data_IF_967327384734
#
_entry.id   IF_967327384734
#
_cell.length_a   1.000
_cell.length_b   1.000
_cell.length_c   1.000
_cell.angle_alpha   90.00
_cell.angle_beta   90.00
_cell.angle_gamma   90.00
#
_symmetry.space_group_name_H-M   'P 1'
#
loop_
_entity.id
_entity.type
_entity.pdbx_description
1 polymer ?
#
# COMPACT_ATOMS: atom_id res chain seq x y z
N UNK A 1 11.60 1.03 16.39
CA UNK A 1 13.05 0.68 16.74
C UNK A 1 13.59 1.48 15.70
N UNK A 2 13.50 0.87 14.35
CA UNK A 2 14.46 1.19 13.08
C UNK A 2 13.74 2.37 13.01
N UNK A 3 12.38 2.96 12.72
CA UNK A 3 12.37 4.48 12.20
C UNK A 3 12.66 5.19 13.07
N UNK A 4 13.09 5.31 14.39
CA UNK A 4 13.22 6.35 15.26
C UNK A 4 15.15 6.37 14.93
N UNK A 5 16.01 5.44 15.01
CA UNK A 5 17.20 5.35 14.86
C UNK A 5 17.68 6.20 13.52
N UNK A 6 16.79 5.26 12.30
CA UNK A 6 16.80 6.72 11.20
C UNK A 6 16.63 7.64 11.28
N UNK A 7 15.51 8.11 11.45
CA UNK A 7 15.06 9.60 11.86
C UNK A 7 16.67 9.90 12.79
N UNK A 8 16.72 9.39 13.50
CA UNK A 8 18.18 10.29 14.22
C UNK A 8 19.26 10.48 13.42
N UNK A 9 19.87 9.26 12.91
CA UNK A 9 20.73 9.13 11.89
C UNK A 9 21.09 10.31 11.02
N UNK A 10 19.47 10.62 10.55
CA UNK A 10 19.27 11.70 9.05
C UNK A 10 18.94 13.04 9.89
N UNK A 11 19.28 13.44 11.14
CA UNK A 11 19.38 14.81 11.90
C UNK A 11 20.49 14.83 12.93
N UNK A 12 21.34 14.07 12.97
CA UNK A 12 22.32 13.85 14.18
C UNK A 12 23.70 14.38 12.84
N UNK A 13 24.24 15.25 13.29
CA UNK A 13 25.79 15.78 13.33
C UNK A 13 26.80 15.08 13.97
N UNK A 14 26.11 14.86 15.28
CA UNK A 14 26.89 14.09 16.70
C UNK A 14 27.41 12.84 16.44
N UNK A 15 28.87 12.58 16.37
CA UNK A 15 29.15 11.27 16.07
C UNK A 15 28.93 10.31 17.36
N UNK A 16 28.79 10.59 18.53
CA UNK A 16 28.07 9.40 19.79
C UNK A 16 26.79 9.78 19.72
N UNK A 17 25.95 10.28 19.14
CA UNK A 17 24.77 10.03 18.62
C UNK A 17 24.42 9.12 17.40
N UNK A 18 25.40 9.71 16.37
CA UNK A 18 25.64 8.47 15.52
C UNK A 18 25.73 7.11 15.52
N UNK A 19 26.65 6.80 16.40
CA UNK A 19 26.83 5.41 16.84
C UNK A 19 25.68 4.46 17.28
N UNK A 20 24.76 5.46 18.56
CA UNK A 20 23.93 5.17 18.93
C UNK A 20 22.79 4.53 18.66
N UNK A 21 22.47 5.30 17.33
CA UNK A 21 20.95 4.87 16.33
C UNK A 21 21.45 3.87 15.55
N UNK A 22 22.47 3.71 15.00
CA UNK A 22 23.33 2.69 14.34
C UNK A 22 23.17 1.67 15.03
N UNK A 23 23.39 1.51 16.71
CA UNK A 23 23.41 0.83 17.43
C UNK A 23 22.10 -0.15 17.96
N UNK A 24 20.79 0.75 17.83
CA UNK A 24 19.52 1.13 17.85
C UNK A 24 19.02 -0.02 16.27
N UNK A 25 19.56 0.39 15.43
CA UNK A 25 19.25 0.01 14.25
C UNK A 25 19.80 -1.67 14.41
N UNK A 26 21.35 -1.57 14.81
CA UNK A 26 21.27 -3.45 14.57
C UNK A 26 20.50 -4.21 15.55
N UNK A 27 20.61 -3.90 16.76
CA UNK A 27 19.61 -4.45 17.55
C UNK A 27 18.23 -4.54 17.42
N UNK A 28 17.43 -4.01 16.41
CA UNK A 28 16.48 -3.81 16.02
C UNK A 28 16.58 -5.09 15.08
N UNK A 29 17.48 -4.67 13.82
CA UNK A 29 17.99 -5.90 12.98
C UNK A 29 17.84 -7.81 13.31
N UNK A 30 18.45 -7.42 14.47
CA UNK A 30 18.90 -8.87 15.55
C UNK A 30 17.63 -9.55 15.84
N UNK A 31 16.56 -7.97 16.01
CA UNK A 31 15.34 -8.93 16.72
C UNK A 31 14.53 -9.58 15.57
N UNK A 32 14.54 -8.88 14.23
CA UNK A 32 13.84 -9.15 13.36
C UNK A 32 14.47 -10.51 12.83
N UNK A 33 15.83 -10.51 12.73
CA UNK A 33 16.21 -11.98 12.36
C UNK A 33 16.19 -13.16 12.89
N UNK A 34 15.95 -12.93 14.58
CA UNK A 34 15.30 -13.80 15.45
C UNK A 34 14.18 -14.38 15.38
N UNK A 35 13.25 -13.20 15.14
CA UNK A 35 11.05 -13.43 14.86
C UNK A 35 11.33 -14.33 13.62
N UNK A 36 12.10 -14.33 12.79
CA UNK A 36 11.94 -14.90 11.51
C UNK A 36 12.83 -16.29 11.48
N UNK A 37 13.58 -16.79 12.49
CA UNK A 37 14.06 -17.93 12.50
C UNK A 37 13.13 -19.56 12.52
N UNK A 38 11.29 -19.16 12.55
CA UNK A 38 10.91 -19.75 11.94
C UNK A 38 9.88 -20.22 10.57
N UNK A 39 10.71 -19.20 9.44
CA UNK A 39 10.12 -19.30 8.48
C UNK A 39 11.34 -19.83 7.44
N UNK A 40 11.40 -19.85 6.33
CA UNK A 40 11.90 -21.30 5.44
C UNK A 40 13.25 -19.87 4.91
N UNK A 41 12.78 -18.94 4.93
CA UNK A 41 14.53 -18.06 4.90
C UNK A 41 14.79 -17.05 5.40
N UNK A 42 16.05 -17.64 6.14
CA UNK A 42 16.74 -16.94 7.25
C UNK A 42 17.99 -15.71 6.47
N UNK A 43 17.10 -14.71 7.19
CA UNK A 43 17.88 -12.94 6.86
C UNK A 43 18.71 -12.42 7.75
N UNK A 44 20.14 -12.73 7.69
CA UNK A 44 21.15 -11.81 8.43
C UNK A 44 20.54 -10.41 8.82
N UNK A 45 21.10 -9.85 9.97
CA UNK A 45 20.75 -8.22 10.45
C UNK A 45 21.00 -7.64 9.56
N UNK A 46 22.65 -7.85 8.72
CA UNK A 46 22.59 -6.68 7.86
C UNK A 46 21.15 -6.59 7.02
N UNK A 47 20.92 -7.54 6.24
CA UNK A 47 20.09 -7.41 5.66
C UNK A 47 18.82 -6.08 5.53
N UNK A 48 18.57 -6.81 6.68
CA UNK A 48 17.26 -5.77 7.44
C UNK A 48 17.85 -4.43 7.60
N UNK A 49 18.75 -4.17 8.26
CA UNK A 49 19.31 -3.23 8.20
C UNK A 49 19.54 -1.92 6.88
N UNK A 50 19.81 -3.01 5.58
CA UNK A 50 19.96 -2.65 4.63
C UNK A 50 18.96 -2.26 3.63
N UNK A 51 17.68 -3.31 3.80
CA UNK A 51 16.71 -3.05 3.45
C UNK A 51 15.97 -1.53 4.04
N UNK A 52 15.98 -1.45 5.05
CA UNK A 52 15.32 -0.10 5.87
C UNK A 52 16.25 0.95 5.67
N UNK A 53 17.66 1.25 5.30
CA UNK A 53 18.26 2.55 4.66
C UNK A 53 17.74 2.38 3.48
N UNK A 54 17.35 1.69 2.36
CA UNK A 54 17.06 1.74 0.72
C UNK A 54 15.76 2.52 1.21
N UNK A 55 15.13 2.19 1.96
CA UNK A 55 13.76 2.25 1.83
C UNK A 55 13.33 3.56 2.35
N UNK A 56 14.73 5.16 2.70
CA UNK A 56 14.75 5.86 2.88
C UNK A 56 13.96 6.82 1.84
N UNK A 57 12.87 6.83 2.19
CA UNK A 57 12.30 8.28 0.49
C UNK A 57 12.84 9.16 -0.12
N UNK A 58 13.20 10.01 -0.91
CA UNK A 58 13.56 11.26 -1.28
C UNK A 58 12.39 12.04 -0.14
N UNK A 59 12.32 12.58 0.93
CA UNK A 59 11.14 13.49 1.32
C UNK A 59 12.12 14.70 2.29
N UNK A 60 11.05 15.26 3.19
CA UNK A 60 11.53 16.28 3.87
C UNK A 60 12.84 15.34 5.10
N UNK A 61 13.89 16.15 4.80
CA UNK A 61 15.20 16.04 5.36
C UNK A 61 15.04 15.24 7.10
N UNK A 62 15.42 14.09 6.97
CA UNK A 62 15.35 13.30 8.18
C UNK A 62 14.00 12.70 9.21
N UNK A 63 12.93 12.96 8.19
CA UNK A 63 11.95 11.87 8.88
C UNK A 63 11.46 10.62 7.92
N UNK A 64 11.45 9.61 8.54
CA UNK A 64 10.89 8.11 7.90
C UNK A 64 9.47 8.23 8.17
N UNK A 65 8.69 8.31 6.48
CA UNK A 65 7.40 8.21 6.71
C UNK A 65 6.97 7.15 6.11
N UNK A 66 5.79 6.49 6.14
CA UNK A 66 5.28 5.82 5.29
C UNK A 66 4.96 5.75 3.78
N UNK A 67 5.44 4.78 3.42
CA UNK A 67 5.20 5.45 1.45
C UNK A 67 3.64 5.46 1.19
N UNK A 68 3.10 5.68 -0.11
CA UNK A 68 1.83 5.96 0.11
C UNK A 68 1.65 5.20 -1.39
N UNK A 69 0.93 4.71 -1.27
CA UNK A 69 0.21 3.88 -2.79
C UNK A 69 -1.39 4.38 -2.74
N UNK A 70 -2.00 4.11 -3.62
CA UNK A 70 -3.02 4.63 -4.26
C UNK A 70 -3.54 3.44 -4.73
N UNK A 71 -4.95 2.69 -4.39
CA UNK A 71 -6.22 1.87 -5.11
C UNK A 71 -7.19 2.61 -5.37
N UNK A 72 -7.61 1.79 -7.18
CA UNK A 72 -9.02 2.17 -7.59
C UNK A 72 -9.65 1.71 -7.66
N UNK A 73 -10.86 1.98 -7.15
CA UNK A 73 -12.17 0.81 -7.18
C UNK A 73 -12.52 1.48 -8.11
N UNK A 74 -12.60 0.54 -9.59
CA UNK A 74 -13.16 1.66 -10.90
C UNK A 74 -14.28 0.80 -11.10
N UNK A 75 -15.45 1.83 -11.56
CA UNK A 75 -16.61 0.93 -11.66
C UNK A 75 -17.53 1.64 -13.01
N UNK A 76 -17.92 0.72 -13.60
CA UNK A 76 -18.83 0.92 -14.94
C UNK A 76 -20.28 1.34 -15.02
N UNK A 77 -20.77 1.55 -16.17
CA UNK A 77 -21.72 1.88 -16.31
C UNK A 77 -23.11 0.46 -16.02
N UNK A 78 -22.98 -0.65 -16.28
CA UNK A 78 -22.88 -2.17 -15.69
C UNK A 78 -22.90 -2.93 -14.28
N UNK A 79 -22.21 -1.29 -13.55
CA UNK A 79 -22.15 -2.10 -12.13
C UNK A 79 -20.90 -3.05 -12.11
N UNK A 80 -20.04 -2.79 -13.16
CA UNK A 80 -19.03 -4.13 -12.83
C UNK A 80 -18.09 -3.43 -12.49
N UNK A 81 -17.17 -4.06 -11.48
CA UNK A 81 -15.34 -3.98 -11.02
C UNK A 81 -14.31 -3.59 -12.00
N UNK A 82 -13.59 -2.97 -12.13
CA UNK A 82 -12.45 -3.25 -12.98
C UNK A 82 -11.16 -4.15 -12.32
N UNK A 83 -10.73 -5.38 -12.59
CA UNK A 83 -9.53 -5.88 -12.08
C UNK A 83 -8.62 -5.73 -12.80
N UNK A 84 -7.39 -6.06 -12.55
CA UNK A 84 -6.25 -6.64 -12.80
C UNK A 84 -5.81 -7.99 -12.35
N UNK A 85 -4.42 -8.90 -12.97
CA UNK A 85 -4.70 -9.92 -12.68
C UNK A 85 -2.70 -9.69 -12.42
N UNK A 86 -1.82 -9.19 -11.24
CA UNK A 86 -0.76 -9.09 -11.59
C UNK A 86 0.20 -10.07 -11.87
N UNK A 87 1.55 -9.81 -12.19
CA UNK A 87 2.38 -10.15 -12.70
C UNK A 87 3.43 -10.83 -11.24
N UNK A 88 4.09 -11.75 -11.11
CA UNK A 88 3.64 -13.02 -11.51
C UNK A 88 2.81 -13.71 -10.78
N UNK A 89 1.94 -15.13 -11.49
CA UNK A 89 1.11 -15.81 -11.57
C UNK A 89 -0.02 -15.26 -10.13
N UNK A 90 -0.16 -13.67 -10.35
CA UNK A 90 -1.03 -13.09 -9.19
C UNK A 90 -2.36 -12.75 -9.18
N UNK A 91 -2.59 -12.44 -7.86
CA UNK A 91 -4.30 -12.54 -7.56
C UNK A 91 -4.35 -11.67 -8.13
N UNK A 92 -5.96 -11.53 -8.58
CA UNK A 92 -6.78 -10.74 -9.21
C UNK A 92 -7.15 -9.10 -7.38
N UNK A 93 -6.81 -8.35 -8.39
CA UNK A 93 -6.78 -6.94 -7.69
C UNK A 93 -7.16 -5.85 -8.19
N UNK A 94 -7.97 -4.66 -7.55
CA UNK A 94 -8.26 -3.38 -8.04
C UNK A 94 -6.78 -2.91 -8.32
N UNK A 95 -6.46 -1.63 -9.77
CA UNK A 95 -5.66 -0.98 -9.90
C UNK A 95 -4.68 -0.46 -8.96
N UNK A 96 -3.68 -0.86 -8.82
CA UNK A 96 -3.03 0.36 -7.88
C UNK A 96 -1.69 0.57 -8.33
N UNK A 97 -0.97 1.67 -7.36
CA UNK A 97 0.79 2.04 -8.17
C UNK A 97 0.97 2.59 -6.64
N UNK A 98 2.68 3.18 -6.56
CA UNK A 98 2.63 4.23 -6.15
C UNK A 98 2.62 5.86 -6.09
N UNK A 99 2.24 6.51 -4.79
CA UNK A 99 2.36 7.83 -5.32
C UNK A 99 3.36 8.39 -5.71
N UNK A 100 3.53 8.85 -6.75
CA UNK A 100 4.79 9.21 -7.60
C UNK A 100 5.01 10.65 -7.37
N UNK A 101 6.09 11.21 -7.13
CA UNK A 101 6.36 13.10 -6.41
C UNK A 101 6.19 13.75 -7.34
N UNK A 102 5.55 14.88 -7.24
CA UNK A 102 5.05 15.91 -7.74
C UNK A 102 3.47 15.71 -8.55
N UNK A 103 2.54 14.32 -8.23
CA UNK A 103 1.19 14.51 -8.59
C UNK A 103 0.50 13.98 -7.79
N UNK A 104 -0.91 14.89 -7.57
CA UNK A 104 -1.55 14.21 -6.09
C UNK A 104 -2.36 13.08 -6.50
N UNK A 105 -2.59 12.65 -5.40
CA UNK A 105 -2.88 11.40 -5.25
C UNK A 105 -4.51 11.63 -6.14
N UNK A 106 -4.89 12.29 -6.49
CA UNK A 106 -6.56 12.25 -8.06
C UNK A 106 -5.83 11.85 -9.22
N UNK A 107 -4.51 12.47 -9.55
CA UNK A 107 -3.70 12.54 -10.36
C UNK A 107 -3.43 10.88 -10.77
N UNK A 108 -2.62 10.46 -9.98
CA UNK A 108 -2.07 9.42 -9.27
C UNK A 108 -3.01 8.30 -9.77
N UNK A 109 -4.01 8.10 -9.04
CA UNK A 109 -5.23 7.14 -9.60
C UNK A 109 -5.57 6.74 -11.15
N UNK A 110 -5.70 8.37 -11.38
CA UNK A 110 -5.90 8.13 -12.79
C UNK A 110 -4.93 7.58 -13.67
N UNK A 111 -4.09 7.83 -13.57
CA UNK A 111 -2.74 7.15 -14.23
C UNK A 111 -2.44 6.15 -14.03
N UNK A 112 -2.68 5.16 -13.24
CA UNK A 112 -2.09 4.10 -12.88
C UNK A 112 -3.24 2.97 -13.26
N UNK A 113 -4.42 3.64 -13.13
CA UNK A 113 -5.82 2.72 -13.60
C UNK A 113 -5.45 2.70 -15.29
N UNK A 114 -5.00 3.72 -16.00
CA UNK A 114 -5.23 4.11 -17.90
C UNK A 114 -3.87 3.73 -18.02
N UNK A 115 -2.48 3.22 -16.84
CA UNK A 115 -1.52 2.39 -17.43
C UNK A 115 -1.08 0.97 -17.02
N UNK A 116 -2.03 0.43 -16.13
CA UNK A 116 -2.45 -0.73 -15.91
C UNK A 116 -3.17 -1.49 -16.70
N UNK A 117 -4.53 -0.81 -16.90
CA UNK A 117 -5.66 -1.05 -17.87
C UNK A 117 -6.11 -0.70 -19.64
N UNK A 118 -5.42 0.58 -19.33
CA UNK A 118 -6.04 1.30 -20.78
C UNK A 118 -7.38 2.30 -20.58
N UNK A 119 -8.34 1.81 -19.51
CA UNK A 119 -9.76 2.80 -19.01
C UNK A 119 -9.10 3.78 -18.30
N UNK A 120 -9.97 5.24 -19.02
CA UNK A 120 -10.11 6.48 -18.56
C UNK A 120 -10.97 6.09 -17.76
N UNK A 121 -10.51 6.98 -16.30
CA UNK A 121 -11.49 7.07 -15.43
C UNK A 121 -11.38 8.39 -14.57
N UNK A 122 -12.38 8.91 -13.77
CA UNK A 122 -12.20 9.95 -13.00
C UNK A 122 -12.46 9.94 -11.28
N UNK A 123 -12.12 10.27 -10.34
CA UNK A 123 -12.15 9.89 -8.79
C UNK A 123 -13.56 10.37 -8.93
N UNK A 124 -14.34 9.79 -8.21
CA UNK A 124 -15.63 10.11 -7.25
C UNK A 124 -15.49 10.68 -5.93
N UNK A 125 -14.75 9.47 -5.29
CA UNK A 125 -14.52 9.44 -3.71
C UNK A 125 -13.24 8.65 -3.10
N UNK A 126 -12.87 9.15 -1.88
CA UNK A 126 -11.95 8.36 -1.35
C UNK A 126 -12.94 7.41 -0.29
N UNK A 127 -12.77 6.23 -0.53
CA UNK A 127 -13.11 5.14 0.11
C UNK A 127 -12.73 5.22 1.57
N UNK A 128 -11.04 5.21 1.34
CA UNK A 128 -10.29 4.39 3.12
C UNK A 128 -9.18 5.19 2.73
N UNK A 129 -8.43 5.08 4.20
CA UNK A 129 -7.22 5.21 4.29
C UNK A 129 -6.39 4.04 5.21
N UNK A 130 -5.96 3.05 4.50
CA UNK A 130 -5.32 1.85 5.49
C UNK A 130 -3.70 1.84 5.39
N UNK A 131 -3.48 1.35 6.18
CA UNK A 131 -2.05 1.29 7.52
C UNK A 131 -1.91 -0.08 6.16
N UNK A 132 -1.03 -0.27 5.54
CA UNK A 132 -1.13 -1.27 4.55
C UNK A 132 0.07 -2.71 5.55
N UNK A 133 0.92 -2.10 6.17
CA UNK A 133 1.62 -3.19 7.27
C UNK A 133 0.59 -4.05 7.95
N UNK A 134 -0.76 -3.15 8.51
CA UNK A 134 -1.67 -4.16 9.75
C UNK A 134 -2.01 -4.27 8.70
N UNK A 135 -2.45 -4.32 7.85
CA UNK A 135 -3.55 -5.25 6.82
C UNK A 135 -2.73 -6.70 6.31
N UNK A 136 -1.37 -6.41 6.26
CA UNK A 136 -0.56 -7.34 5.78
C UNK A 136 0.13 -7.19 4.51
N UNK A 137 -0.45 -6.54 4.03
CA UNK A 137 -0.06 -6.40 2.52
C UNK A 137 1.52 -6.20 1.98
N UNK A 138 1.69 -5.37 3.46
CA UNK A 138 3.69 -5.44 3.43
C UNK A 138 3.97 -5.22 4.64
N UNK A 139 5.50 -5.43 4.84
CA UNK A 139 6.58 -5.44 5.99
C UNK A 139 6.88 -4.48 5.76
N UNK A 140 6.79 -2.92 5.66
CA UNK A 140 7.07 -1.45 5.82
C UNK A 140 6.00 -0.80 5.77
N UNK A 141 6.45 0.47 6.27
CA UNK A 141 4.89 1.43 6.91
C UNK A 141 4.95 2.11 5.35
N UNK A 142 3.64 1.81 4.93
CA UNK A 142 2.50 1.86 4.21
C UNK A 142 1.15 2.50 4.00
N UNK A 143 0.87 3.73 3.45
CA UNK A 143 -0.54 3.80 3.67
C UNK A 143 -1.28 3.78 2.30
N UNK A 144 -1.99 3.04 2.37
CA UNK A 144 -2.70 3.11 1.04
C UNK A 144 -4.18 3.69 0.81
N UNK A 145 -4.43 5.09 -0.21
CA UNK A 145 -5.33 5.48 -0.49
C UNK A 145 -6.32 4.73 -1.69
N UNK A 146 -7.88 4.68 -1.27
CA UNK A 146 -8.22 3.65 -1.99
C UNK A 146 -9.64 4.46 -2.21
N UNK A 147 -9.56 4.97 -3.96
CA UNK A 147 -10.69 5.62 -4.73
C UNK A 147 -11.42 5.06 -5.23
N UNK A 148 -13.02 5.46 -4.93
CA UNK A 148 -13.80 5.05 -5.93
C UNK A 148 -13.95 5.91 -6.94
N UNK A 149 -13.52 5.11 -8.54
CA UNK A 149 -13.30 6.15 -9.53
C UNK A 149 -14.78 5.56 -10.84
N UNK A 150 -15.01 6.58 -11.21
CA UNK A 150 -16.20 5.84 -12.89
C UNK A 150 -15.43 6.00 -14.01
N UNK A 151 -15.52 5.07 -14.42
CA UNK A 151 -15.03 5.02 -15.96
C UNK A 151 -15.42 6.03 -17.07
N UNK A 152 -14.90 6.34 -17.49
CA UNK A 152 -15.33 7.85 -18.74
C UNK A 152 -15.22 7.39 -20.31
N UNK A 153 -14.03 5.95 -20.24
CA UNK A 153 -13.79 5.66 -21.78
C UNK A 153 -12.62 4.20 -21.85
N UNK A 154 -12.23 4.54 -22.55
CA UNK A 154 -10.93 3.73 -23.16
C UNK A 154 -11.45 2.08 -23.40
N UNK A 155 -10.14 1.09 -23.36
CA UNK A 155 -10.66 0.29 -24.16
C UNK A 155 -9.09 -0.81 -23.33
N UNK A 156 -9.68 -2.07 -22.95
CA UNK A 156 -8.99 -2.98 -22.17
C UNK A 156 -7.73 -3.30 -22.70
N UNK A 157 -6.84 -3.06 -22.19
CA UNK A 157 -5.45 -3.16 -22.24
C UNK A 157 -4.53 -3.35 -21.15
N UNK A 158 -4.19 -4.88 -21.20
CA UNK A 158 -3.22 -5.51 -19.94
C UNK A 158 -1.84 -4.46 -19.84
N UNK A 159 -1.86 -3.78 -18.86
CA UNK A 159 -0.06 -3.45 -19.23
C UNK A 159 0.89 -4.72 -19.37
N UNK A 160 1.67 -4.70 -20.86
CA UNK A 160 2.45 -5.77 -21.10
C UNK A 160 3.83 -6.61 -19.85
N UNK A 161 4.12 -6.00 -19.16
CA UNK A 161 5.06 -5.88 -17.88
C UNK A 161 4.33 -6.19 -16.27
N UNK A 162 3.57 -5.69 -16.42
CA UNK A 162 2.90 -5.78 -14.74
C UNK A 162 1.72 -6.37 -14.93
N UNK A 163 0.75 -6.86 -16.03
CA UNK A 163 -0.40 -7.65 -15.75
C UNK A 163 -0.19 -8.95 -16.82
N UNK A 164 -1.11 -9.82 -16.00
CA UNK A 164 -1.49 -10.98 -17.26
C UNK A 164 -2.83 -10.89 -17.71
N UNK A 165 -3.62 -9.68 -17.06
CA UNK A 165 -4.74 -9.36 -17.67
C UNK A 165 -5.48 -8.63 -17.16
N UNK A 166 -6.62 -8.18 -17.45
CA UNK A 166 -7.67 -6.75 -16.96
C UNK A 166 -8.97 -7.35 -17.21
N UNK A 167 -10.43 -6.70 -16.34
CA UNK A 167 -11.29 -6.94 -17.03
C UNK A 167 -12.25 -6.70 -15.85
N UNK A 168 -13.55 -6.55 -16.45
CA UNK A 168 -15.04 -6.45 -15.32
C UNK A 168 -15.85 -7.18 -14.81
N UNK A 169 -16.01 -7.16 -13.91
CA UNK A 169 -16.57 -8.25 -12.78
C UNK A 169 -17.39 -7.91 -12.49
N UNK A 170 -18.84 -8.37 -12.23
CA UNK A 170 -19.86 -8.08 -11.35
C UNK A 170 -19.78 -8.72 -10.15
N UNK A 171 -20.62 -8.32 -9.24
CA UNK A 171 -20.31 -9.16 -7.74
C UNK A 171 -20.31 -10.46 -7.43
N UNK A 172 -21.40 -11.16 -8.39
CA UNK A 172 -21.42 -12.31 -8.31
C UNK A 172 -20.62 -13.27 -9.39
N UNK A 173 -19.31 -12.30 -9.93
CA UNK A 173 -18.77 -13.12 -11.07
C UNK A 173 -17.23 -12.76 -10.65
N UNK A 174 -17.31 -12.29 -9.23
CA UNK A 174 -15.54 -11.73 -8.78
C UNK A 174 -14.67 -13.41 -9.02
N UNK A 175 -13.74 -12.82 -9.66
CA UNK A 175 -12.71 -14.40 -9.86
C UNK A 175 -12.41 -14.83 -8.42
N UNK A 176 -11.88 -16.24 -8.46
CA UNK A 176 -11.65 -16.72 -7.05
C UNK A 176 -10.36 -16.24 -6.94
N UNK A 177 -9.93 -16.03 -5.89
CA UNK A 177 -8.98 -15.62 -5.16
C UNK A 177 -8.13 -14.28 -5.08
N UNK A 178 -9.49 -13.16 -5.57
CA UNK A 178 -8.92 -11.96 -5.29
C UNK A 178 -9.06 -11.38 -4.13
N UNK A 179 -8.05 -10.95 -4.10
CA UNK A 179 -7.15 -10.22 -2.99
C UNK A 179 -7.70 -9.64 -1.95
N UNK A 180 -7.70 -9.75 -1.17
CA UNK A 180 -8.51 -8.79 0.26
C UNK A 180 -9.71 -8.57 -0.05
N UNK A 181 -10.45 -9.43 -1.02
CA UNK A 181 -12.25 -9.05 -1.44
C UNK A 181 -13.42 -8.73 -0.32
N UNK A 182 -12.75 -9.73 0.72
CA UNK A 182 -13.32 -9.90 1.91
C UNK A 182 -13.47 -8.49 2.95
N UNK A 183 -12.88 -7.70 2.83
CA UNK A 183 -12.68 -6.06 3.35
C UNK A 183 -13.10 -4.94 2.67
N UNK A 184 -12.92 -5.40 1.40
CA UNK A 184 -12.94 -3.92 -0.13
C UNK A 184 -14.11 -4.27 -0.47
N UNK A 185 -14.67 -5.73 -0.69
CA UNK A 185 -15.66 -5.64 -1.90
C UNK A 185 -17.34 -5.06 -1.64
N UNK A 186 -17.47 -5.11 -0.61
CA UNK A 186 -19.01 -4.97 -0.34
C UNK A 186 -19.02 -3.38 -0.40
N UNK A 187 -18.07 -2.86 0.04
CA UNK A 187 -18.12 -1.33 0.36
C UNK A 187 -18.25 -0.80 -1.13
N UNK A 188 -16.80 -1.36 -2.17
CA UNK A 188 -16.89 -1.14 -3.86
C UNK A 188 -18.02 -1.31 -4.34
N UNK A 189 -18.88 -2.32 -4.35
CA UNK A 189 -20.25 -2.27 -4.55
C UNK A 189 -21.40 -1.49 -4.00
N UNK A 190 -21.60 -0.82 -3.09
CA UNK A 190 -21.84 -0.13 -2.26
C UNK A 190 -21.64 1.24 -3.30
N UNK A 191 -20.86 1.28 -3.60
CA UNK A 191 -19.96 2.83 -4.04
C UNK A 191 -20.25 2.69 -5.12
N UNK A 192 -20.42 1.76 -6.27
CA UNK A 192 -21.01 1.64 -7.79
C UNK A 192 -22.47 1.99 -7.50
N UNK A 193 -23.21 1.80 -6.25
CA UNK A 193 -24.55 1.56 -6.49
C UNK A 193 -25.24 3.24 -6.19
N UNK A 194 -24.10 3.77 -6.21
CA UNK A 194 -23.96 5.10 -5.68
C UNK A 194 -24.63 5.76 -4.79
N UNK A 195 -23.76 4.83 -3.61
CA UNK A 195 -23.78 5.48 -2.12
C UNK A 195 -22.58 6.06 -1.69
N UNK A 196 -23.04 6.99 -0.95
CA UNK A 196 -21.97 7.58 -0.21
C UNK A 196 -21.52 7.58 1.24
N UNK A 197 -20.68 7.53 1.18
CA UNK A 197 -20.16 7.33 2.97
C UNK A 197 -18.86 8.00 3.59
N UNK A 198 -18.50 8.26 4.72
CA UNK A 198 -17.18 8.72 4.94
C UNK A 198 -16.22 7.48 4.89
N UNK A 199 -14.49 8.30 4.51
CA UNK A 199 -13.64 7.26 4.19
C UNK A 199 -13.80 6.54 5.58
N UNK A 200 -12.90 5.10 5.51
CA UNK A 200 -12.94 4.28 6.17
C UNK A 200 -11.57 4.25 6.58
N UNK A 201 -10.83 4.53 8.45
CA UNK A 201 -9.62 4.43 8.90
C UNK A 201 -9.92 2.69 9.55
N UNK A 202 -8.47 2.47 10.04
CA UNK A 202 -7.90 1.90 10.90
C UNK A 202 -8.22 2.16 11.94
N UNK A 203 -8.86 1.02 12.96
CA UNK A 203 -9.34 1.63 14.35
C UNK A 203 -7.82 1.97 14.80
N UNK A 204 -8.26 3.35 15.97
CA UNK A 204 -6.77 3.75 16.76
C UNK A 204 -6.73 2.39 17.81
N UNK A 205 -5.24 2.28 17.59
CA UNK A 205 -4.86 1.27 19.23
C UNK A 205 -3.73 2.14 20.08
N UNK A 206 -3.75 1.45 20.98
CA UNK A 206 -3.55 1.49 22.70
C UNK A 206 -2.13 2.39 22.34
N UNK A 207 -1.44 3.17 22.60
CA UNK A 207 -0.20 3.80 22.69
C UNK A 207 0.61 2.66 23.56
N UNK A 208 1.35 1.19 22.99
CA UNK A 208 2.48 0.60 23.58
C UNK A 208 3.35 0.70 24.51
N UNK A 209 3.56 2.59 24.39
CA UNK A 209 4.27 3.09 25.48
C UNK A 209 3.91 3.34 27.04
N UNK A 210 2.10 3.26 26.49
CA UNK A 210 1.46 3.39 27.93
C UNK A 210 1.19 1.88 28.79
N UNK A 211 2.13 1.31 28.45
CA UNK A 211 1.65 -0.22 29.35
C UNK A 211 0.81 -1.29 29.52
N UNK A 212 -0.63 -0.27 28.77
CA UNK A 212 -1.57 -0.96 28.76
C UNK A 212 -1.71 -2.07 27.60
N UNK A 213 -1.91 -3.28 28.36
CA UNK A 213 -2.12 -4.51 27.11
C UNK A 213 -3.61 -4.20 26.50
N UNK A 214 -3.96 -4.60 25.11
CA UNK A 214 -4.93 -4.18 24.43
C UNK A 214 -6.00 -4.94 25.10
#
# INVERSE_FOLDING_TARGET
MAAIARTGLAFTENLYERERYEEVLAVAGDIKATLEEAGESRRERGHYVQEWMDNIGEGIPGYVTPKVAIGAIVGNDDRELLLVKRKPGGAWLYPTGWADVGYSAAEVVVKEVREETGILCEPVQLLGVVDGMRMGFTRFGMYMLLFHCRATGGTLTPHPLETDGCGWFSRERLPTGTAGAEWWAERAFAALDGERFAATFDAPRSPMWRGEPD
#
